data_IF_602319234666
#
_entry.id   IF_602319234666
#
_cell.length_a   1.000
_cell.length_b   1.000
_cell.length_c   1.000
_cell.angle_alpha   90.00
_cell.angle_beta   90.00
_cell.angle_gamma   90.00
#
_symmetry.space_group_name_H-M   'P 1'
#
loop_
_entity.id
_entity.type
_entity.pdbx_description
1 polymer ?
#
# COMPACT_ATOMS: atom_id res chain seq x y z
N UNK A 1 -43.22 39.65 26.50
CA UNK A 1 -42.78 38.77 27.36
C UNK A 1 -41.92 37.71 26.25
N UNK A 2 -40.30 37.78 26.90
CA UNK A 2 -39.59 36.73 26.24
C UNK A 2 -40.23 35.39 26.40
N UNK A 3 -39.81 34.09 25.88
CA UNK A 3 -38.80 32.67 26.28
C UNK A 3 -38.83 31.85 24.99
N UNK A 4 -37.78 31.81 24.51
CA UNK A 4 -36.71 31.26 23.76
C UNK A 4 -37.12 29.74 23.36
N UNK A 5 -36.65 29.39 22.27
CA UNK A 5 -36.81 28.50 21.53
C UNK A 5 -35.50 27.22 22.30
N UNK A 6 -35.66 26.18 22.48
CA UNK A 6 -34.69 25.31 22.37
C UNK A 6 -34.94 23.76 21.73
N UNK A 7 -34.21 23.77 20.44
CA UNK A 7 -33.65 22.30 20.04
C UNK A 7 -32.94 21.63 21.13
N UNK A 8 -33.64 20.12 20.92
CA UNK A 8 -32.64 18.99 21.47
C UNK A 8 -32.66 18.18 20.74
N UNK A 9 -32.50 17.99 19.07
CA UNK A 9 -31.88 16.33 18.37
C UNK A 9 -31.58 16.10 19.19
N UNK A 10 -31.99 15.09 19.38
CA UNK A 10 -30.77 13.56 20.06
C UNK A 10 -30.70 12.39 19.13
N UNK A 11 -28.88 12.61 18.42
CA UNK A 11 -28.21 11.84 17.60
C UNK A 11 -28.58 10.77 17.71
N UNK A 12 -28.79 9.87 16.38
CA UNK A 12 -28.59 8.44 16.09
C UNK A 12 -27.22 8.27 16.12
N UNK A 13 -26.23 7.82 17.05
CA UNK A 13 -25.22 7.18 17.44
C UNK A 13 -24.74 5.67 16.25
N UNK A 14 -24.92 6.05 15.04
CA UNK A 14 -24.74 4.74 14.13
C UNK A 14 -23.09 4.49 14.52
N UNK A 15 -22.61 4.06 15.07
CA UNK A 15 -21.15 3.48 14.88
C UNK A 15 -20.41 2.65 14.03
N UNK A 16 -20.45 3.37 13.00
CA UNK A 16 -19.57 3.26 11.83
C UNK A 16 -17.94 3.16 12.47
N UNK A 17 -17.85 1.72 12.34
CA UNK A 17 -16.94 0.70 12.73
C UNK A 17 -16.09 1.10 11.41
N UNK A 18 -14.96 2.26 11.24
CA UNK A 18 -14.27 2.66 10.04
C UNK A 18 -13.04 1.22 10.54
N UNK A 19 -13.56 0.06 9.40
CA UNK A 19 -12.48 -0.89 8.74
C UNK A 19 -11.39 0.19 8.30
N UNK A 20 -10.44 0.55 8.40
CA UNK A 20 -9.85 0.39 7.77
C UNK A 20 -8.85 -0.45 7.47
N UNK A 21 -9.02 -1.18 6.09
CA UNK A 21 -8.52 -1.67 5.64
C UNK A 21 -6.73 -1.38 4.66
N UNK A 22 -6.35 -1.03 6.17
CA UNK A 22 -4.97 -1.00 5.42
C UNK A 22 -4.39 -2.12 4.42
N UNK A 23 -4.59 -1.73 3.13
CA UNK A 23 -4.14 -2.73 2.23
C UNK A 23 -2.48 -2.55 2.51
N UNK A 24 -1.91 -3.48 3.13
CA UNK A 24 -0.51 -3.56 2.74
C UNK A 24 -0.13 -3.19 0.80
N UNK A 25 -0.06 -2.34 0.75
CA UNK A 25 0.64 -1.78 -0.20
C UNK A 25 1.69 -1.79 -0.02
N UNK A 26 2.23 -3.26 -0.15
CA UNK A 26 3.94 -3.22 0.12
C UNK A 26 4.81 -2.15 -0.71
N UNK A 27 5.77 -1.45 -0.47
CA UNK A 27 6.70 -0.42 -0.68
C UNK A 27 6.99 -1.21 -2.32
N UNK A 28 6.43 -0.66 -3.07
CA UNK A 28 6.28 -0.59 -4.89
C UNK A 28 7.58 -0.72 -5.49
N UNK A 29 9.08 -1.08 -5.10
CA UNK A 29 9.91 -0.57 -6.32
C UNK A 29 9.70 -1.09 -7.63
N UNK A 30 9.46 0.20 -8.54
CA UNK A 30 9.10 -0.39 -9.97
C UNK A 30 10.39 -0.80 -10.58
N UNK A 31 10.69 -1.50 -11.23
CA UNK A 31 11.73 -1.06 -12.18
C UNK A 31 11.51 -1.62 -13.47
N UNK A 32 12.26 -1.02 -14.23
CA UNK A 32 11.89 -0.48 -16.03
C UNK A 32 13.35 -1.30 -16.70
N UNK A 33 13.03 -1.85 -17.72
CA UNK A 33 14.21 -2.19 -18.81
C UNK A 33 14.26 -1.70 -19.65
N UNK A 34 14.78 -0.68 -20.69
CA UNK A 34 14.55 0.06 -21.55
C UNK A 34 15.47 0.59 -22.59
N UNK A 35 15.60 1.84 -23.17
CA UNK A 35 16.50 1.66 -24.02
C UNK A 35 16.34 3.49 -24.14
N UNK A 36 17.08 4.30 -23.44
CA UNK A 36 17.36 6.00 -24.18
C UNK A 36 18.02 6.70 -25.39
N UNK A 37 17.26 7.45 -25.76
CA UNK A 37 17.59 7.86 -26.98
C UNK A 37 17.82 9.45 -26.42
N UNK A 38 19.28 9.56 -27.09
CA UNK A 38 19.67 11.34 -26.83
C UNK A 38 19.41 11.82 -27.79
N UNK A 39 19.44 13.95 -27.57
CA UNK A 39 19.07 14.87 -28.86
C UNK A 39 20.43 14.55 -29.84
N UNK A 40 19.96 14.27 -30.67
CA UNK A 40 21.13 14.37 -32.08
C UNK A 40 21.97 12.90 -31.60
N UNK A 41 21.91 11.93 -30.52
CA UNK A 41 22.88 10.83 -30.21
C UNK A 41 23.94 11.39 -29.75
N UNK A 42 23.58 12.38 -29.25
CA UNK A 42 24.96 12.93 -28.41
C UNK A 42 25.13 12.48 -26.67
N UNK A 43 25.67 11.83 -26.22
CA UNK A 43 25.73 12.28 -24.14
C UNK A 43 25.60 12.97 -24.04
N UNK A 44 24.99 13.10 -22.87
CA UNK A 44 24.76 14.06 -21.58
C UNK A 44 24.48 14.57 -20.09
N UNK A 45 25.51 14.41 -19.77
CA UNK A 45 25.78 14.63 -18.08
C UNK A 45 24.55 14.81 -17.29
N UNK A 46 24.10 13.57 -16.13
CA UNK A 46 22.95 14.13 -15.44
C UNK A 46 23.85 13.88 -13.95
N UNK A 47 23.94 15.29 -13.67
CA UNK A 47 24.64 15.41 -12.14
C UNK A 47 23.35 14.93 -10.97
N UNK A 48 23.76 15.09 -9.78
CA UNK A 48 23.27 15.18 -8.82
C UNK A 48 23.68 15.45 -7.31
N UNK A 49 23.55 15.61 -6.12
CA UNK A 49 23.77 15.89 -4.53
C UNK A 49 25.12 14.92 -4.81
N UNK A 50 26.16 15.09 -5.33
CA UNK A 50 27.76 14.98 -5.21
C UNK A 50 27.96 13.72 -5.77
N UNK A 51 26.88 13.56 -7.25
CA UNK A 51 27.03 12.48 -7.74
C UNK A 51 26.57 12.73 -9.78
N UNK A 52 27.89 12.41 -10.79
CA UNK A 52 27.75 12.83 -11.52
C UNK A 52 27.16 10.84 -12.69
N UNK A 53 26.28 11.27 -13.36
CA UNK A 53 26.08 9.81 -14.30
C UNK A 53 26.26 10.54 -15.63
N UNK A 54 26.42 9.78 -16.84
CA UNK A 54 26.55 10.28 -18.01
C UNK A 54 25.67 9.29 -18.66
N UNK A 55 24.59 9.51 -19.48
CA UNK A 55 23.62 9.43 -20.04
C UNK A 55 24.39 8.89 -21.47
N UNK A 56 24.14 7.70 -22.10
CA UNK A 56 25.00 7.58 -23.51
C UNK A 56 23.65 6.77 -24.16
N UNK A 57 23.36 6.93 -25.61
CA UNK A 57 22.10 6.47 -25.72
C UNK A 57 22.62 4.86 -25.77
N UNK A 58 21.24 4.10 -25.91
CA UNK A 58 21.26 2.35 -25.57
C UNK A 58 20.88 2.21 -24.57
N UNK A 59 20.46 0.89 -23.96
CA UNK A 59 20.24 0.11 -22.94
C UNK A 59 20.69 0.51 -21.46
N UNK A 60 19.44 1.08 -21.20
CA UNK A 60 19.17 1.53 -19.40
C UNK A 60 18.21 0.68 -18.55
N UNK A 61 18.05 0.94 -17.36
CA UNK A 61 16.59 0.74 -16.27
C UNK A 61 16.95 2.51 -15.67
N UNK A 62 15.52 1.91 -15.75
CA UNK A 62 14.43 3.32 -14.51
C UNK A 62 14.22 2.60 -13.66
N UNK A 63 13.87 2.92 -11.92
CA UNK A 63 13.34 2.47 -11.06
C UNK A 63 12.72 3.46 -10.42
N UNK A 64 11.75 3.35 -9.62
CA UNK A 64 10.68 3.83 -9.41
C UNK A 64 10.05 3.22 -7.70
N UNK A 65 10.90 4.10 -6.76
CA UNK A 65 10.41 3.50 -5.48
C UNK A 65 8.65 4.35 -5.02
N UNK A 66 8.23 3.96 -4.95
CA UNK A 66 6.66 4.40 -4.45
C UNK A 66 6.26 4.02 -2.88
N UNK A 67 6.35 5.13 -2.44
CA UNK A 67 5.26 4.71 -0.65
C UNK A 67 4.38 5.19 -0.45
N UNK A 68 3.48 4.48 0.00
CA UNK A 68 2.20 4.81 0.70
C UNK A 68 2.58 6.38 1.95
N UNK A 69 1.60 6.98 1.48
CA UNK A 69 1.73 8.50 2.77
C UNK A 69 1.03 7.75 4.23
N UNK A 70 2.01 7.80 5.05
CA UNK A 70 2.72 9.19 4.97
C UNK A 70 4.60 8.81 5.25
N UNK A 71 4.57 7.45 5.18
CA UNK A 71 6.13 6.88 4.37
C UNK A 71 6.86 7.69 3.34
N UNK A 72 5.99 8.06 2.04
CA UNK A 72 5.88 9.09 0.79
C UNK A 72 7.31 10.07 1.13
N UNK A 73 7.24 10.59 2.03
CA UNK A 73 7.43 11.89 2.70
C UNK A 73 9.22 11.68 2.79
N UNK A 74 9.68 10.37 3.16
CA UNK A 74 11.15 10.61 3.16
C UNK A 74 11.33 9.11 2.83
N UNK A 75 10.97 8.57 1.82
CA UNK A 75 11.26 7.18 0.96
C UNK A 75 10.78 7.13 -0.13
N UNK A 76 10.88 7.85 -0.75
CA UNK A 76 9.98 7.67 -2.65
C UNK A 76 11.49 8.49 -3.53
N UNK A 77 11.86 7.70 -4.46
CA UNK A 77 12.85 7.85 -5.43
C UNK A 77 12.77 7.37 -6.67
N UNK A 78 13.28 7.85 -7.64
CA UNK A 78 13.89 7.40 -8.93
C UNK A 78 15.24 7.44 -9.25
N UNK A 79 15.10 6.18 -9.47
CA UNK A 79 16.96 6.01 -10.01
C UNK A 79 17.08 5.70 -11.39
N UNK A 80 18.02 6.03 -11.94
CA UNK A 80 18.35 6.00 -13.22
C UNK A 80 20.16 5.26 -13.69
N UNK A 81 19.78 3.95 -14.21
CA UNK A 81 20.44 3.48 -13.89
C UNK A 81 21.10 3.20 -15.65
N UNK A 82 22.99 3.43 -15.69
CA UNK A 82 23.25 2.63 -16.80
C UNK A 82 23.93 1.27 -16.99
N UNK A 83 25.01 1.40 -17.69
CA UNK A 83 26.38 0.39 -17.33
C UNK A 83 27.69 0.76 -16.75
N UNK A 84 27.26 1.85 -16.29
CA UNK A 84 28.70 2.82 -15.76
C UNK A 84 28.00 3.31 -14.36
N UNK A 85 26.88 3.00 -14.18
CA UNK A 85 26.37 3.53 -13.14
C UNK A 85 24.90 3.84 -12.77
N UNK A 86 24.74 4.45 -11.02
CA UNK A 86 23.24 4.76 -11.32
C UNK A 86 22.92 6.02 -10.34
N UNK A 87 22.20 6.57 -10.75
CA UNK A 87 21.81 7.97 -9.66
C UNK A 87 20.64 8.11 -9.16
N UNK A 88 19.95 8.38 -7.96
CA UNK A 88 19.02 8.55 -7.59
C UNK A 88 18.73 9.66 -6.98
N UNK A 89 17.60 10.04 -7.40
CA UNK A 89 16.52 11.52 -6.79
C UNK A 89 15.38 11.12 -5.99
N UNK A 90 15.82 11.96 -4.80
CA UNK A 90 14.66 11.95 -4.06
C UNK A 90 13.02 12.63 -4.91
N UNK A 91 12.21 11.89 -4.38
CA UNK A 91 10.78 12.37 -4.67
C UNK A 91 9.87 12.37 -3.35
N UNK A 92 8.55 13.64 -3.92
CA UNK A 92 8.10 13.63 -2.69
C UNK A 92 6.58 13.24 -3.50
N UNK A 93 5.38 12.97 -2.47
CA UNK A 93 3.88 13.30 -2.92
C UNK A 93 3.35 13.79 -3.81
N UNK A 94 3.80 15.46 -3.81
CA UNK A 94 3.04 16.05 -4.70
C UNK A 94 4.33 15.92 -6.50
N UNK A 95 5.33 15.61 -6.15
CA UNK A 95 5.72 15.03 -7.65
C UNK A 95 5.02 13.86 -8.56
N UNK A 96 4.34 13.02 -7.77
CA UNK A 96 3.46 11.73 -8.19
C UNK A 96 2.36 11.94 -8.85
N UNK A 97 1.59 11.74 -9.55
CA UNK A 97 0.19 11.64 -10.67
C UNK A 97 -0.21 10.38 -10.51
N UNK A 98 -1.33 9.88 -10.89
CA UNK A 98 -1.72 8.76 -11.47
C UNK A 98 -1.25 7.54 -12.22
N UNK A 99 -0.52 7.89 -13.44
CA UNK A 99 0.50 7.77 -13.75
C UNK A 99 1.33 8.49 -14.52
N UNK A 100 2.01 9.65 -13.93
CA UNK A 100 2.86 10.30 -14.09
C UNK A 100 3.60 10.56 -12.66
N UNK A 101 5.01 10.92 -13.13
CA UNK A 101 5.79 11.65 -12.04
C UNK A 101 6.97 12.38 -12.81
N UNK A 102 6.81 13.90 -12.23
CA UNK A 102 7.20 15.20 -12.95
C UNK A 102 8.47 15.58 -11.04
N UNK A 103 9.66 15.30 -11.55
CA UNK A 103 10.94 15.77 -10.52
C UNK A 103 11.60 17.03 -11.59
N UNK A 104 11.60 18.38 -10.67
CA UNK A 104 12.41 19.84 -11.20
C UNK A 104 13.71 19.34 -10.61
N UNK A 105 14.41 19.06 -11.07
CA UNK A 105 16.21 18.81 -11.22
C UNK A 105 16.85 20.23 -10.55
N UNK A 106 15.97 21.24 -10.14
CA UNK A 106 16.63 22.21 -9.96
C UNK A 106 16.68 22.59 -8.12
N UNK A 107 15.71 21.94 -7.85
CA UNK A 107 15.11 21.81 -6.50
C UNK A 107 15.64 20.54 -5.97
N UNK A 108 16.60 19.99 -6.42
CA UNK A 108 16.75 18.28 -5.96
C UNK A 108 18.52 18.19 -5.81
N UNK A 109 18.95 19.10 -6.58
CA UNK A 109 20.21 19.43 -7.06
C UNK A 109 20.50 18.70 -8.28
N UNK A 110 19.14 18.34 -9.27
CA UNK A 110 20.14 17.67 -10.88
C UNK A 110 20.53 18.54 -11.49
N UNK A 111 20.65 18.45 -12.68
CA UNK A 111 20.88 18.99 -14.05
C UNK A 111 20.13 19.14 -15.10
N UNK A 112 19.19 18.28 -14.78
CA UNK A 112 17.85 18.11 -15.69
C UNK A 112 16.56 17.66 -15.04
N UNK A 113 15.34 18.20 -15.25
CA UNK A 113 14.35 18.06 -14.75
C UNK A 113 13.76 16.36 -15.78
N UNK A 114 12.99 15.51 -14.66
CA UNK A 114 12.74 14.44 -15.05
C UNK A 114 10.74 14.61 -15.43
N UNK A 115 10.76 14.14 -16.49
CA UNK A 115 9.07 13.73 -16.73
C UNK A 115 8.98 12.49 -16.99
N UNK A 116 8.27 11.51 -16.50
CA UNK A 116 7.97 10.10 -16.17
C UNK A 116 6.37 9.89 -16.27
N UNK A 117 5.97 9.02 -17.73
CA UNK A 117 4.70 8.88 -17.67
C UNK A 117 4.54 7.04 -17.55
N UNK A 118 3.63 6.59 -17.26
CA UNK A 118 3.30 5.35 -17.82
C UNK A 118 2.06 4.95 -18.17
N UNK A 119 1.83 3.56 -18.75
CA UNK A 119 0.77 2.88 -19.25
C UNK A 119 0.88 1.35 -18.98
N UNK A 120 -0.61 0.96 -18.65
CA UNK A 120 -0.50 -0.69 -18.00
C UNK A 120 -0.83 -1.17 -19.41
N UNK A 121 -0.27 -2.12 -19.53
CA UNK A 121 -0.50 -2.79 -21.02
C UNK A 121 -1.26 -4.46 -20.85
N UNK A 122 -2.01 -4.61 -20.98
CA UNK A 122 -3.00 -5.61 -20.68
C UNK A 122 -2.02 -6.96 -20.81
N UNK A 123 -2.01 -7.93 -20.09
CA UNK A 123 -0.94 -9.30 -20.63
C UNK A 123 -2.53 -10.27 -20.03
N UNK A 124 -2.86 -10.57 -19.52
CA UNK A 124 -4.02 -11.51 -19.29
C UNK A 124 -4.74 -11.56 -17.93
N UNK A 125 -5.50 -12.82 -17.63
CA UNK A 125 -6.26 -13.09 -16.46
C UNK A 125 -5.97 -14.05 -15.81
N UNK A 126 -5.61 -14.33 -14.63
CA UNK A 126 -4.91 -15.36 -13.38
C UNK A 126 -6.03 -15.67 -12.73
N UNK A 127 -6.52 -16.59 -12.23
CA UNK A 127 -7.40 -16.70 -11.13
C UNK A 127 -6.69 -17.93 -9.84
N UNK A 128 -6.67 -17.56 -9.11
CA UNK A 128 -6.30 -18.34 -7.87
C UNK A 128 -7.40 -18.97 -7.20
N UNK A 129 -7.79 -20.11 -6.23
CA UNK A 129 -8.58 -20.20 -5.61
C UNK A 129 -7.27 -20.64 -4.08
N UNK A 130 -7.54 -20.02 -3.11
CA UNK A 130 -6.97 -20.02 -2.02
C UNK A 130 -7.87 -20.09 -1.02
N UNK A 131 -7.71 -20.53 0.52
CA UNK A 131 -8.20 -20.42 1.64
C UNK A 131 -8.24 -19.08 2.62
N UNK A 132 -9.09 -18.42 2.76
CA UNK A 132 -8.64 -17.37 4.07
C UNK A 132 -9.21 -17.90 5.49
N UNK A 133 -8.93 -17.31 6.36
CA UNK A 133 -9.68 -16.90 7.53
C UNK A 133 -11.24 -16.01 7.78
N UNK A 134 -12.13 -16.48 8.26
CA UNK A 134 -13.02 -15.83 8.30
C UNK A 134 -14.15 -16.29 9.72
N UNK A 135 -14.97 -15.85 10.18
CA UNK A 135 -15.93 -16.41 11.27
C UNK A 135 -17.43 -16.46 10.84
N UNK A 136 -17.58 -17.32 11.71
CA UNK A 136 -19.47 -17.66 11.31
C UNK A 136 -20.05 -17.94 12.38
N UNK A 137 -21.31 -17.57 12.33
CA UNK A 137 -22.37 -18.12 13.30
C UNK A 137 -22.29 -19.82 13.62
N UNK A 138 -22.14 -20.82 14.70
CA UNK A 138 -21.80 -21.70 14.60
C UNK A 138 -21.82 -22.60 16.16
N UNK A 139 -21.62 -23.85 16.05
CA UNK A 139 -21.02 -24.36 17.28
C UNK A 139 -19.73 -24.79 17.22
N UNK A 140 -18.65 -24.07 17.97
CA UNK A 140 -17.15 -23.99 18.17
C UNK A 140 -17.15 -23.95 19.75
N UNK A 141 -15.65 -24.16 19.93
CA UNK A 141 -15.29 -24.26 21.19
C UNK A 141 -14.58 -22.99 21.16
N UNK A 142 -14.67 -21.76 22.16
CA UNK A 142 -14.11 -21.11 22.85
C UNK A 142 -13.30 -20.72 24.18
N UNK A 143 -12.19 -19.84 24.02
CA UNK A 143 -11.65 -19.66 25.14
C UNK A 143 -12.32 -18.53 26.33
N UNK A 144 -13.06 -18.76 27.49
CA UNK A 144 -13.28 -17.84 28.22
C UNK A 144 -12.44 -17.30 29.32
N UNK A 145 -12.20 -16.21 29.63
CA UNK A 145 -11.46 -15.86 30.97
C UNK A 145 -12.45 -16.31 32.11
N UNK A 146 -12.48 -17.27 32.95
CA UNK A 146 -12.64 -17.68 34.40
C UNK A 146 -11.59 -16.61 35.18
N UNK A 147 -12.62 -15.78 36.19
CA UNK A 147 -11.93 -14.96 37.03
C UNK A 147 -12.02 -16.38 38.71
N UNK A 148 -11.31 -16.66 39.00
CA UNK A 148 -11.19 -17.49 40.36
C UNK A 148 -11.00 -16.87 41.20
N UNK A 149 -11.96 -17.08 42.17
CA UNK A 149 -11.98 -16.17 43.80
C UNK A 149 -11.78 -17.64 44.77
N UNK A 150 -11.44 -17.08 46.41
CA UNK A 150 -11.76 -18.40 46.87
C UNK A 150 -13.16 -18.98 47.19
N UNK A 151 -14.03 -18.02 46.97
CA UNK A 151 -15.48 -18.46 47.25
C UNK A 151 -16.13 -18.47 46.41
N UNK A 152 -15.48 -17.83 44.90
CA UNK A 152 -17.00 -17.70 43.80
C UNK A 152 -16.01 -17.76 42.67
N UNK A 153 -16.23 -18.18 41.33
CA UNK A 153 -15.82 -17.80 40.00
C UNK A 153 -17.25 -17.39 39.35
N UNK A 154 -16.62 -16.11 37.60
CA UNK A 154 -17.42 -15.33 37.70
C UNK A 154 -16.46 -15.84 35.90
N UNK A 155 -17.03 -15.64 35.28
CA UNK A 155 -17.01 -15.91 33.64
C UNK A 155 -16.97 -14.20 32.92
N UNK A 156 -16.08 -14.12 31.96
CA UNK A 156 -15.71 -12.62 31.38
C UNK A 156 -17.04 -12.28 30.79
N UNK A 157 -17.13 -10.85 31.10
CA UNK A 157 -18.70 -9.98 30.39
C UNK A 157 -19.67 -9.93 31.54
N UNK A 158 -19.56 -10.89 32.56
CA UNK A 158 -20.48 -11.08 33.70
C UNK A 158 -20.42 -9.73 34.19
N UNK A 159 -21.34 -9.46 35.13
CA UNK A 159 -20.73 -7.74 36.46
C UNK A 159 -20.02 -8.62 37.82
N UNK A 160 -20.04 -9.96 37.98
CA UNK A 160 -18.68 -10.53 39.28
C UNK A 160 -17.40 -10.72 38.86
N UNK A 161 -17.47 -10.32 37.31
CA UNK A 161 -15.90 -10.64 36.74
C UNK A 161 -15.71 -9.26 36.93
N UNK A 162 -16.38 -8.39 36.30
CA UNK A 162 -15.97 -6.88 36.44
C UNK A 162 -15.42 -6.46 37.64
N UNK A 163 -16.42 -6.38 38.47
CA UNK A 163 -16.22 -6.27 39.96
C UNK A 163 -15.16 -6.50 40.84
N UNK A 164 -14.28 -7.58 40.45
CA UNK A 164 -13.72 -8.57 41.02
C UNK A 164 -12.12 -9.06 40.61
N UNK A 165 -12.28 -8.60 39.13
CA UNK A 165 -11.08 -8.29 38.44
C UNK A 165 -9.80 -8.06 39.42
N UNK A 166 -9.50 -6.83 40.20
CA UNK A 166 -9.07 -6.06 40.79
C UNK A 166 -8.49 -6.93 42.10
N UNK A 167 -9.05 -7.95 42.69
CA UNK A 167 -9.36 -7.92 44.39
C UNK A 167 -7.58 -8.77 43.90
N UNK A 168 -7.10 -8.83 45.04
CA UNK A 168 -5.99 -9.48 45.57
C UNK A 168 -5.84 -10.82 45.36
N UNK A 169 -6.95 -11.65 45.61
CA UNK A 169 -7.08 -13.10 45.97
C UNK A 169 -7.87 -14.05 44.83
N UNK A 170 -8.04 -12.94 43.85
CA UNK A 170 -8.64 -13.67 42.76
C UNK A 170 -7.91 -13.83 41.61
N UNK A 171 -7.56 -15.26 40.47
CA UNK A 171 -7.19 -15.24 39.49
C UNK A 171 -7.38 -15.27 38.01
N UNK A 172 -7.22 -15.01 37.05
CA UNK A 172 -7.84 -15.53 35.94
C UNK A 172 -7.24 -16.80 35.30
N UNK A 173 -8.30 -18.01 34.57
CA UNK A 173 -7.87 -18.85 34.15
C UNK A 173 -9.09 -19.05 33.13
N UNK A 174 -8.13 -18.97 31.86
CA UNK A 174 -8.74 -19.62 30.64
C UNK A 174 -9.10 -21.17 30.32
N UNK A 175 -10.42 -20.54 30.23
CA UNK A 175 -11.00 -22.08 29.72
C UNK A 175 -11.13 -22.21 28.43
N UNK A 176 -11.45 -23.53 27.56
CA UNK A 176 -11.91 -23.87 26.89
C UNK A 176 -13.46 -24.24 26.79
N UNK A 177 -14.95 -23.53 26.09
CA UNK A 177 -16.57 -24.14 26.44
C UNK A 177 -17.03 -24.77 24.83
N UNK A 178 -17.26 -25.38 24.91
CA UNK A 178 -18.61 -25.63 23.69
C UNK A 178 -19.65 -24.61 24.11
N UNK A 179 -19.78 -24.18 22.53
CA UNK A 179 -21.11 -23.36 22.59
C UNK A 179 -21.35 -22.80 21.49
N UNK A 180 -22.49 -21.82 21.31
CA UNK A 180 -23.00 -21.36 20.29
C UNK A 180 -22.60 -19.89 20.01
N UNK A 181 -21.73 -19.73 19.05
CA UNK A 181 -21.39 -18.54 19.27
C UNK A 181 -21.62 -17.85 17.77
N UNK A 182 -21.70 -16.15 17.76
CA UNK A 182 -21.75 -15.40 16.12
C UNK A 182 -20.51 -15.63 15.34
N UNK A 183 -19.31 -15.39 15.92
CA UNK A 183 -17.93 -15.33 15.54
C UNK A 183 -17.01 -16.76 15.96
N UNK A 184 -17.28 -17.83 15.30
CA UNK A 184 -16.29 -19.45 15.25
C UNK A 184 -15.41 -19.07 14.39
N UNK A 185 -14.32 -19.63 14.81
CA UNK A 185 -13.06 -19.37 13.37
C UNK A 185 -13.20 -20.20 12.90
N UNK A 186 -13.33 -20.11 11.20
CA UNK A 186 -13.77 -20.90 9.91
C UNK A 186 -12.88 -20.47 9.08
N UNK A 187 -12.81 -21.11 8.29
CA UNK A 187 -11.80 -21.12 6.51
C UNK A 187 -13.17 -20.81 5.65
N UNK A 188 -12.62 -20.34 4.91
CA UNK A 188 -13.85 -19.85 3.63
C UNK A 188 -12.75 -20.07 2.77
N UNK A 189 -13.09 -21.25 1.46
CA UNK A 189 -12.52 -20.92 -0.03
C UNK A 189 -12.88 -20.02 -1.02
N UNK A 190 -11.86 -18.86 -1.42
CA UNK A 190 -12.04 -18.25 -2.53
C UNK A 190 -11.57 -18.39 -3.45
N UNK A 191 -11.86 -17.43 -4.69
CA UNK A 191 -11.15 -17.36 -5.68
C UNK A 191 -11.15 -15.83 -6.22
N UNK A 192 -9.51 -15.41 -6.22
CA UNK A 192 -8.74 -14.26 -6.40
C UNK A 192 -8.85 -14.44 -7.79
N UNK A 193 -9.22 -13.24 -8.33
CA UNK A 193 -8.84 -12.73 -9.41
C UNK A 193 -8.15 -12.03 -10.06
N UNK A 194 -6.58 -11.78 -10.70
CA UNK A 194 -5.40 -10.99 -10.92
C UNK A 194 -5.61 -10.52 -12.50
N UNK A 195 -5.28 -9.31 -12.94
CA UNK A 195 -5.15 -8.86 -13.90
C UNK A 195 -3.69 -8.94 -14.03
N UNK A 196 -3.08 -9.64 -15.14
CA UNK A 196 -1.32 -9.32 -15.32
C UNK A 196 -1.28 -8.70 -16.44
N UNK A 197 -0.37 -7.38 -16.19
CA UNK A 197 0.21 -6.51 -17.31
C UNK A 197 2.12 -6.32 -17.14
N UNK A 198 1.91 -5.46 -17.96
CA UNK A 198 3.46 -4.80 -17.96
C UNK A 198 3.40 -3.10 -17.94
N UNK A 199 4.06 -2.49 -17.37
CA UNK A 199 4.06 -1.34 -17.28
C UNK A 199 4.80 -0.89 -18.20
N UNK A 200 4.80 -0.10 -19.53
CA UNK A 200 5.27 0.69 -20.39
C UNK A 200 5.53 2.48 -20.09
N UNK A 201 6.90 2.76 -19.72
CA UNK A 201 7.98 3.98 -18.83
C UNK A 201 8.12 4.52 -20.07
N UNK A 202 7.92 5.98 -20.18
CA UNK A 202 8.69 7.02 -20.73
C UNK A 202 9.12 7.93 -19.93
N UNK A 203 10.35 8.23 -20.24
CA UNK A 203 10.82 9.40 -18.94
C UNK A 203 11.71 9.93 -19.85
N UNK A 204 11.20 11.56 -19.98
CA UNK A 204 11.98 12.67 -21.11
C UNK A 204 12.75 13.31 -19.86
N UNK A 205 14.04 13.37 -20.36
CA UNK A 205 15.24 13.90 -19.63
C UNK A 205 15.12 15.66 -20.20
N UNK A 206 14.46 16.56 -19.23
CA UNK A 206 14.29 18.14 -19.95
C UNK A 206 15.03 18.51 -19.47
N UNK A 207 15.56 19.63 -20.42
CA UNK A 207 16.45 20.44 -19.75
C UNK A 207 15.99 21.70 -18.81
N UNK A 208 17.02 22.21 -17.95
CA UNK A 208 16.51 23.07 -17.16
C UNK A 208 15.96 24.69 -17.99
N UNK A 209 16.43 24.98 -19.40
CA UNK A 209 15.89 25.91 -20.01
C UNK A 209 14.29 25.78 -20.94
N UNK A 210 12.93 26.70 -20.53
CA UNK A 210 12.27 26.18 -21.29
C UNK A 210 11.96 26.37 -22.68
N UNK A 211 11.68 25.63 -23.43
CA UNK A 211 11.49 25.38 -24.61
C UNK A 211 12.04 24.73 -25.54
N UNK A 212 13.19 24.43 -24.51
CA UNK A 212 14.54 23.43 -25.34
C UNK A 212 13.74 21.88 -25.70
N UNK A 213 14.04 21.47 -26.78
CA UNK A 213 13.63 20.20 -27.00
C UNK A 213 13.91 19.07 -25.91
N UNK A 214 14.27 17.77 -25.08
CA UNK A 214 14.49 16.94 -24.22
C UNK A 214 16.19 16.50 -24.66
N UNK A 215 16.74 16.45 -23.55
CA UNK A 215 18.14 15.84 -23.39
C UNK A 215 18.27 14.65 -23.93
N UNK A 216 17.18 13.92 -23.92
CA UNK A 216 16.83 12.37 -24.32
C UNK A 216 15.28 12.11 -23.90
N UNK A 217 15.31 10.81 -24.18
CA UNK A 217 13.80 9.77 -23.70
C UNK A 217 14.03 8.67 -23.78
N UNK A 218 13.81 8.25 -22.50
CA UNK A 218 13.34 6.54 -21.85
C UNK A 218 12.40 5.73 -22.81
N UNK A 219 12.65 4.70 -22.85
CA UNK A 219 11.57 3.99 -23.11
C UNK A 219 11.62 2.78 -22.83
N UNK A 220 11.19 1.86 -21.74
CA UNK A 220 10.99 0.47 -21.58
C UNK A 220 10.04 -0.07 -20.79
N UNK A 221 9.70 -1.50 -20.36
CA UNK A 221 8.93 -1.86 -19.97
C UNK A 221 9.63 -2.52 -18.56
N UNK A 222 8.39 -2.83 -17.20
CA UNK A 222 8.65 -3.44 -16.39
C UNK A 222 8.87 -4.86 -16.80
N UNK A 223 9.39 -5.66 -15.47
CA UNK A 223 8.64 -6.96 -15.34
C UNK A 223 7.30 -7.21 -15.30
N UNK A 224 6.82 -8.42 -15.50
CA UNK A 224 5.05 -8.49 -15.33
C UNK A 224 4.98 -8.49 -14.04
N UNK A 225 3.79 -7.83 -14.01
CA UNK A 225 3.16 -7.64 -13.04
C UNK A 225 1.67 -7.97 -12.52
N UNK A 226 1.10 -8.16 -11.46
CA UNK A 226 -0.42 -8.78 -11.11
C UNK A 226 -0.74 -8.03 -10.13
N UNK A 227 -2.02 -7.44 -10.28
CA UNK A 227 -3.10 -6.41 -9.46
C UNK A 227 -4.50 -7.50 -8.98
N UNK A 228 -4.96 -7.52 -7.73
CA UNK A 228 -6.07 -8.17 -7.70
C UNK A 228 -6.92 -7.22 -8.36
N UNK A 229 -8.20 -7.60 -8.89
CA UNK A 229 -9.05 -6.91 -9.26
C UNK A 229 -10.47 -7.48 -9.17
N UNK A 230 -10.72 -9.02 -8.33
CA UNK A 230 -11.78 -9.06 -7.47
C UNK A 230 -11.49 -10.42 -6.89
N UNK A 231 -12.06 -10.48 -5.86
CA UNK A 231 -12.46 -11.91 -4.65
C UNK A 231 -13.78 -12.03 -4.61
N UNK A 232 -14.13 -13.61 -5.33
CA UNK A 232 -14.95 -14.45 -4.94
C UNK A 232 -15.00 -15.58 -3.70
N UNK A 233 -16.55 -15.83 -2.88
CA UNK A 233 -16.41 -16.39 -2.22
C UNK A 233 -17.27 -17.88 -2.26
N UNK A 234 -16.11 -18.79 -2.65
CA UNK A 234 -16.75 -20.16 -3.38
C UNK A 234 -17.44 -20.66 -2.65
N UNK A 235 -18.03 -20.61 -1.29
CA UNK A 235 -18.58 -21.54 -0.27
C UNK A 235 -18.62 -20.55 1.17
N UNK A 236 -19.80 -21.06 1.93
CA UNK A 236 -19.92 -19.94 3.02
C UNK A 236 -18.69 -20.64 4.16
N UNK A 237 -18.80 -19.29 4.79
CA UNK A 237 -17.41 -20.12 5.63
C UNK A 237 -17.74 -20.86 6.83
N UNK A 238 -16.89 -21.68 7.38
CA UNK A 238 -16.99 -23.36 8.21
C UNK A 238 -16.00 -23.62 9.29
#
# INVERSE_FOLDING_TARGET
>A
MRLRLRHENKILLGRLALCVSVSLAGCATIESAGTVTTRHGQPFPLAGEGQRLLIEPGPMAIEIGERPPPLALFHSHITVKTRRGALTAKTYAGDFAADTLTVRGASRGLSADLAARWTDIPAGIERESTSRECSYAGWCVKAVDILRCPDASYEEGTKGFRKHRKAPDCHTVTKYRDGYYSDCPGRQRILTTYEKYRRQYQVDFLSAQPGVEPLGQYQGLSALRRRQIDEEALEPCH
#
